data_IF_502671736736
#
_entry.id   IF_502671736736
#
_cell.length_a   1.000
_cell.length_b   1.000
_cell.length_c   1.000
_cell.angle_alpha   90.00
_cell.angle_beta   90.00
_cell.angle_gamma   90.00
#
_symmetry.space_group_name_H-M   'P 1'
#
loop_
_entity.id
_entity.type
_entity.pdbx_description
1 polymer ?
#
# COMPACT_ATOMS: atom_id res chain seq x y z
N UNK A 1 12.98 2.28 10.47
CA UNK A 1 13.74 2.55 9.49
C UNK A 1 13.97 3.65 9.00
N UNK A 2 14.72 4.78 9.87
CA UNK A 2 15.45 6.15 9.84
C UNK A 2 16.29 6.21 8.99
N UNK A 3 17.52 5.01 9.58
CA UNK A 3 18.89 4.74 8.58
C UNK A 3 18.74 4.51 7.15
N UNK A 4 18.18 3.17 6.80
CA UNK A 4 17.39 2.94 5.28
C UNK A 4 16.86 4.06 4.41
N UNK A 5 15.79 5.20 5.03
CA UNK A 5 15.82 6.18 4.36
C UNK A 5 16.79 6.92 4.00
N UNK A 6 17.28 7.66 5.38
CA UNK A 6 18.97 8.16 4.89
C UNK A 6 19.80 7.57 4.04
N UNK A 7 20.28 6.21 3.76
CA UNK A 7 21.03 5.58 2.72
C UNK A 7 20.59 5.31 1.58
N UNK A 8 19.06 5.31 1.30
CA UNK A 8 18.51 5.77 0.03
C UNK A 8 18.79 7.39 -0.34
N UNK A 9 18.53 8.15 0.78
CA UNK A 9 18.31 9.92 0.24
C UNK A 9 20.05 9.41 -0.34
N UNK A 10 20.93 9.21 0.52
CA UNK A 10 22.92 9.46 0.00
C UNK A 10 22.83 8.79 -1.03
N UNK A 11 22.13 7.34 -1.49
CA UNK A 11 22.71 6.43 -2.63
C UNK A 11 21.91 7.37 -3.65
N UNK A 12 20.81 7.64 -3.87
CA UNK A 12 19.92 8.97 -5.21
C UNK A 12 20.90 10.31 -5.46
N UNK A 13 21.34 10.64 -4.06
CA UNK A 13 22.20 11.91 -5.08
C UNK A 13 20.78 13.24 -4.58
N UNK A 14 20.16 12.93 -4.21
CA UNK A 14 18.71 13.79 -3.74
C UNK A 14 17.82 13.12 -2.66
N UNK A 15 16.73 13.93 -2.12
CA UNK A 15 15.65 13.57 -1.16
C UNK A 15 14.78 13.33 -2.11
N UNK A 16 14.80 13.40 -3.50
CA UNK A 16 13.81 12.98 -4.19
C UNK A 16 13.87 11.63 -4.83
N UNK A 17 13.20 10.65 -4.36
CA UNK A 17 13.61 9.54 -4.37
C UNK A 17 12.77 8.43 -5.47
N UNK A 18 13.09 7.50 -5.49
CA UNK A 18 11.47 6.40 -6.55
C UNK A 18 11.60 5.92 -5.59
N UNK A 19 10.36 4.79 -5.22
CA UNK A 19 10.00 3.95 -4.23
C UNK A 19 9.07 2.69 -5.01
N UNK A 20 9.07 1.78 -4.67
CA UNK A 20 8.19 0.76 -4.83
C UNK A 20 7.20 0.48 -3.31
N UNK A 21 5.65 0.04 -3.11
CA UNK A 21 4.99 -0.14 -2.58
C UNK A 21 4.01 -1.51 -2.94
N UNK A 22 4.25 -2.01 -1.95
CA UNK A 22 3.53 -3.20 -1.76
C UNK A 22 2.30 -3.44 -0.42
N UNK A 23 1.21 -4.58 -0.30
CA UNK A 23 0.63 -4.49 0.77
C UNK A 23 0.49 -6.57 0.89
N UNK A 24 0.76 -7.13 2.03
CA UNK A 24 0.61 -8.00 2.50
C UNK A 24 -0.81 -8.31 4.07
N UNK A 25 -1.43 -9.10 3.61
CA UNK A 25 -2.65 -9.56 4.25
C UNK A 25 -2.44 -10.56 5.37
N UNK A 26 -2.78 -10.93 6.36
CA UNK A 26 -2.75 -12.09 7.66
C UNK A 26 -3.66 -13.25 6.79
N UNK A 27 -4.87 -12.98 6.14
CA UNK A 27 -5.70 -14.45 5.18
C UNK A 27 -5.65 -13.85 4.13
N UNK A 28 -5.85 -15.06 3.15
CA UNK A 28 -6.18 -14.88 1.94
C UNK A 28 -7.32 -14.23 1.71
N UNK A 29 -7.31 -13.53 0.19
CA UNK A 29 -9.28 -13.49 0.20
C UNK A 29 -9.51 -11.92 0.49
N UNK A 30 -9.89 -10.81 0.10
CA UNK A 30 -10.35 -9.56 0.84
C UNK A 30 -11.27 -9.48 2.01
N UNK A 31 -10.75 -10.70 2.73
CA UNK A 31 -11.75 -10.72 4.52
C UNK A 31 -10.70 -10.14 5.29
N UNK A 32 -9.32 -10.25 5.17
CA UNK A 32 -8.37 -9.75 6.48
C UNK A 32 -8.67 -8.35 7.25
N UNK A 33 -8.60 -8.88 8.65
CA UNK A 33 -8.77 -7.66 9.11
C UNK A 33 -7.33 -6.99 9.77
N UNK A 34 -6.32 -7.30 9.15
CA UNK A 34 -4.85 -6.88 9.53
C UNK A 34 -4.07 -7.04 8.41
N UNK A 35 -3.86 -6.15 7.78
CA UNK A 35 -2.55 -5.99 6.74
C UNK A 35 -1.16 -4.83 7.23
N UNK A 36 -0.19 -5.24 6.39
CA UNK A 36 1.26 -4.52 6.47
C UNK A 36 1.47 -3.76 4.90
N UNK A 37 1.62 -2.41 4.83
CA UNK A 37 2.18 -1.67 3.53
C UNK A 37 4.02 -1.89 3.73
N UNK A 38 4.75 -1.95 3.24
CA UNK A 38 6.06 -1.76 2.96
C UNK A 38 6.17 -0.60 1.50
N UNK A 39 7.06 0.32 1.76
CA UNK A 39 7.61 0.87 0.92
C UNK A 39 9.14 0.84 0.91
N UNK A 40 9.70 0.17 -0.69
CA UNK A 40 11.35 0.06 -0.41
C UNK A 40 11.78 0.98 -1.44
N UNK A 41 13.07 1.55 -1.51
CA UNK A 41 14.10 2.38 -1.86
C UNK A 41 14.20 1.30 -3.25
N UNK A 42 13.92 2.43 -4.44
CA UNK A 42 14.47 1.56 -5.67
C UNK A 42 15.89 1.29 -5.77
N UNK A 43 16.95 2.44 -5.06
CA UNK A 43 18.33 2.07 -5.15
C UNK A 43 18.76 1.49 -3.87
N UNK A 44 18.91 1.51 -3.00
CA UNK A 44 19.25 0.42 -2.23
C UNK A 44 18.53 -1.07 -1.64
N UNK A 45 17.27 -1.25 -2.46
CA UNK A 45 16.31 -2.41 -2.44
C UNK A 45 15.95 -2.45 -0.82
N UNK A 46 16.04 -1.10 0.25
CA UNK A 46 16.02 -1.66 1.45
C UNK A 46 14.69 -1.00 1.71
N UNK A 47 13.75 -1.78 3.01
CA UNK A 47 12.62 -1.18 3.64
C UNK A 47 12.62 0.44 4.32
N UNK A 48 12.23 1.16 3.62
CA UNK A 48 12.14 2.40 3.92
C UNK A 48 11.27 2.98 5.15
N UNK A 49 9.71 2.36 5.02
CA UNK A 49 8.67 2.61 5.36
C UNK A 49 7.85 1.79 5.65
N UNK A 50 7.01 1.43 6.54
CA UNK A 50 5.79 0.54 6.59
C UNK A 50 4.91 1.00 7.82
N UNK A 51 3.23 0.61 7.17
CA UNK A 51 2.47 1.18 7.57
C UNK A 51 1.51 0.03 8.49
N UNK A 52 1.04 -0.24 9.34
CA UNK A 52 0.01 -1.11 9.62
C UNK A 52 -1.34 -0.73 10.37
N UNK A 53 -1.81 -1.52 9.48
CA UNK A 53 -3.48 -1.23 9.78
C UNK A 53 -3.99 -2.06 9.90
N UNK A 54 -5.31 -2.30 11.01
CA UNK A 54 -6.02 -3.11 11.77
C UNK A 54 -7.37 -2.94 11.78
N UNK A 55 -8.38 -3.76 11.39
CA UNK A 55 -9.82 -3.08 11.92
C UNK A 55 -10.10 -4.46 12.99
N UNK A 56 -9.51 -4.91 13.60
CA UNK A 56 -9.49 -5.92 14.76
C UNK A 56 -8.95 -5.60 16.08
N UNK A 57 -9.44 -5.79 17.21
CA UNK A 57 -8.38 -6.04 18.23
C UNK A 57 -9.63 -6.83 18.88
N UNK A 58 -8.50 -7.94 19.92
CA UNK A 58 -8.70 -9.01 20.83
C UNK A 58 -9.59 -8.62 21.68
N UNK A 59 -9.22 -7.14 22.59
CA UNK A 59 -9.90 -6.50 23.53
C UNK A 59 -11.13 -5.93 23.08
N UNK A 60 -11.39 -5.18 21.96
CA UNK A 60 -12.70 -4.63 21.64
C UNK A 60 -13.90 -6.32 21.38
N UNK A 61 -13.28 -7.15 20.72
CA UNK A 61 -13.93 -8.68 20.61
C UNK A 61 -14.55 -9.08 21.66
N UNK A 62 -13.42 -9.39 23.28
CA UNK A 62 -13.54 -9.96 24.42
C UNK A 62 -14.29 -8.86 25.43
N UNK A 63 -14.74 -7.52 24.52
CA UNK A 63 -15.85 -7.10 25.41
C UNK A 63 -17.38 -7.57 25.35
N UNK A 64 -17.44 -8.13 26.94
CA UNK A 64 -19.41 -8.67 26.83
C UNK A 64 -19.98 -7.70 27.22
N UNK A 65 -20.12 -6.59 27.60
CA UNK A 65 -20.94 -5.77 28.09
C UNK A 65 -21.37 -4.85 26.95
N UNK A 66 -22.18 -3.98 26.95
CA UNK A 66 -23.31 -3.18 26.14
C UNK A 66 -22.79 -2.29 25.67
N UNK A 67 -22.94 -1.94 24.05
CA UNK A 67 -21.95 -1.34 22.87
C UNK A 67 -21.92 -0.01 23.29
N UNK A 68 -23.21 0.44 23.86
CA UNK A 68 -23.55 2.14 24.09
C UNK A 68 -23.64 2.18 25.47
N UNK A 69 -23.98 3.59 26.15
CA UNK A 69 -24.01 3.62 27.32
C UNK A 69 -23.09 4.25 28.09
N UNK A 70 -23.19 5.06 29.26
CA UNK A 70 -22.07 5.54 30.10
C UNK A 70 -21.13 4.30 30.72
N UNK A 71 -21.29 2.99 30.76
CA UNK A 71 -20.50 1.67 31.14
C UNK A 71 -19.57 1.13 29.95
N UNK A 72 -20.27 1.42 28.69
CA UNK A 72 -19.60 1.34 27.66
C UNK A 72 -18.35 2.53 26.95
N UNK A 73 -18.54 3.48 27.13
CA UNK A 73 -17.92 4.82 27.24
C UNK A 73 -16.22 4.84 28.42
N UNK A 74 -17.13 4.66 29.54
CA UNK A 74 -16.05 4.22 30.52
C UNK A 74 -14.67 3.53 30.23
N UNK A 75 -15.14 2.19 29.98
CA UNK A 75 -14.20 0.70 29.12
C UNK A 75 -13.91 1.54 28.09
N UNK A 76 -14.70 2.13 26.96
CA UNK A 76 -13.62 2.36 25.69
C UNK A 76 -12.72 3.74 25.96
N UNK A 77 -12.52 4.48 26.88
CA UNK A 77 -11.89 5.36 27.28
C UNK A 77 -10.66 4.59 27.99
N UNK A 78 -10.64 3.26 29.37
CA UNK A 78 -9.81 2.64 29.31
C UNK A 78 -8.96 1.57 28.72
N UNK A 79 -9.87 1.15 27.45
CA UNK A 79 -9.81 0.47 26.82
C UNK A 79 -8.30 1.06 25.28
N UNK A 80 -8.58 1.92 24.99
CA UNK A 80 -8.45 3.11 23.61
C UNK A 80 -6.83 3.29 23.86
N UNK A 81 -6.04 3.25 25.12
CA UNK A 81 -4.43 3.75 24.91
C UNK A 81 -4.25 1.86 24.75
N UNK A 82 -4.54 0.80 24.85
CA UNK A 82 -4.27 -0.60 24.27
C UNK A 82 -5.16 -1.41 23.12
N UNK A 83 -5.70 -0.23 22.71
CA UNK A 83 -6.93 -0.79 21.29
C UNK A 83 -5.99 -0.94 20.14
N UNK A 84 -5.62 -1.88 19.49
CA UNK A 84 -4.67 -1.83 18.36
C UNK A 84 -5.81 -1.99 16.82
N UNK A 85 -7.20 -1.43 17.13
CA UNK A 85 -8.05 -0.96 15.91
C UNK A 85 -7.90 0.11 15.75
N UNK A 86 -7.03 0.35 14.49
CA UNK A 86 -6.91 1.65 13.94
C UNK A 86 -7.84 1.79 12.65
N UNK A 87 -8.02 1.14 12.21
CA UNK A 87 -9.37 1.10 10.62
C UNK A 87 -10.59 0.58 11.23
N UNK A 88 -11.34 1.22 10.09
CA UNK A 88 -12.90 0.76 10.09
C UNK A 88 -13.78 0.69 8.58
N UNK A 89 -12.64 0.80 7.62
CA UNK A 89 -13.18 0.36 6.16
C UNK A 89 -12.61 -1.09 6.04
N UNK A 90 -12.90 -1.31 4.86
CA UNK A 90 -12.99 -2.93 4.28
C UNK A 90 -11.28 -3.33 3.91
N UNK A 91 -11.08 -4.09 3.34
CA UNK A 91 -9.85 -5.12 3.26
C UNK A 91 -9.05 -4.05 1.98
N UNK A 92 -10.12 -3.96 0.97
CA UNK A 92 -9.44 -3.22 -0.10
C UNK A 92 -9.22 -1.66 -0.23
N UNK A 93 -10.17 -1.36 1.16
CA UNK A 93 -9.37 0.07 1.09
C UNK A 93 -8.42 0.60 2.24
N UNK A 94 -7.74 -0.29 2.82
CA UNK A 94 -6.17 -0.81 3.61
C UNK A 94 -5.46 0.20 2.63
N UNK A 95 -5.12 -0.66 1.59
CA UNK A 95 -3.95 -1.01 0.54
C UNK A 95 -3.55 1.12 0.28
N UNK A 96 -5.40 1.77 0.24
CA UNK A 96 -4.82 3.40 -0.18
C UNK A 96 -4.79 4.32 0.86
N UNK A 97 -5.64 3.60 1.93
CA UNK A 97 -5.54 4.29 3.40
C UNK A 97 -3.30 4.28 3.82
N UNK A 98 -2.91 2.87 4.24
CA UNK A 98 -1.69 2.62 4.05
C UNK A 98 -0.53 4.05 3.45
N UNK A 99 -0.68 3.47 2.26
CA UNK A 99 0.05 4.65 1.09
C UNK A 99 -0.19 6.23 1.53
N UNK A 100 -1.26 6.41 1.75
CA UNK A 100 -1.76 7.82 1.99
C UNK A 100 -0.83 8.02 3.17
N UNK A 101 -1.19 7.42 4.28
CA UNK A 101 -0.39 7.56 6.12
C UNK A 101 1.49 7.46 5.67
N UNK A 102 1.65 6.92 4.76
CA UNK A 102 3.32 6.61 4.70
C UNK A 102 4.20 7.75 3.76
N UNK A 103 3.05 8.25 2.77
CA UNK A 103 3.53 9.37 2.12
C UNK A 103 3.48 10.60 2.42
N UNK A 104 2.21 10.83 3.22
CA UNK A 104 2.31 12.03 4.40
C UNK A 104 3.11 11.75 5.62
N UNK A 105 3.63 10.93 5.89
CA UNK A 105 4.43 11.27 6.89
C UNK A 105 6.17 11.36 6.30
N UNK A 106 6.33 10.89 4.86
CA UNK A 106 7.61 10.71 4.03
C UNK A 106 8.35 11.47 4.36
N UNK A 107 8.40 13.36 4.08
CA UNK A 107 8.69 14.39 4.57
C UNK A 107 9.31 14.69 6.08
N UNK A 108 8.54 14.60 6.57
CA UNK A 108 8.25 15.26 8.06
C UNK A 108 9.28 13.87 9.04
N UNK A 109 9.47 12.94 9.02
CA UNK A 109 9.70 11.79 9.60
C UNK A 109 11.00 11.20 8.42
N UNK A 110 11.30 11.24 7.27
CA UNK A 110 11.91 10.30 6.69
C UNK A 110 13.32 11.68 5.54
N UNK A 111 12.41 12.85 5.82
CA UNK A 111 13.53 13.93 4.62
C UNK A 111 13.84 13.36 3.46
N UNK A 112 12.23 12.82 2.74
CA UNK A 112 11.97 12.36 1.69
C UNK A 112 11.05 12.29 0.97
N UNK A 113 10.74 12.37 -0.31
CA UNK A 113 10.05 12.76 -1.34
C UNK A 113 10.05 11.81 -2.03
N UNK A 114 8.62 10.96 -2.32
CA UNK A 114 8.41 10.06 -3.28
C UNK A 114 7.95 10.01 -4.60
N UNK A 115 8.69 10.84 -5.20
CA UNK A 115 8.68 11.28 -6.59
C UNK A 115 7.75 10.38 -7.21
N UNK A 116 8.49 9.23 -7.74
CA UNK A 116 8.01 7.99 -8.72
C UNK A 116 7.46 7.09 -7.78
N UNK A 117 6.53 6.46 -7.95
CA UNK A 117 5.53 5.37 -7.18
C UNK A 117 5.87 4.17 -8.83
N UNK A 118 6.01 3.04 -8.11
CA UNK A 118 6.37 2.17 -8.84
C UNK A 118 5.23 1.00 -8.13
N UNK A 119 3.72 0.69 -8.63
CA UNK A 119 2.66 -0.26 -8.04
C UNK A 119 2.30 -1.17 -8.91
N UNK A 120 2.00 -2.11 -8.74
CA UNK A 120 1.21 -2.80 -10.04
C UNK A 120 -0.20 -1.89 -9.98
N UNK A 121 -0.69 -2.13 -10.93
CA UNK A 121 -1.77 -2.02 -11.73
C UNK A 121 -3.18 -1.29 -11.18
N UNK A 122 -2.83 -0.98 -9.87
CA UNK A 122 -4.02 -0.27 -8.78
C UNK A 122 -4.37 0.76 -9.31
N UNK A 123 -5.28 0.61 -10.15
CA UNK A 123 -6.55 1.99 -10.26
C UNK A 123 -6.45 3.30 -9.36
N UNK A 124 -7.11 2.15 -8.36
CA UNK A 124 -7.91 3.29 -7.53
C UNK A 124 -6.66 4.36 -6.20
N UNK A 125 -5.28 3.13 -5.87
CA UNK A 125 -4.55 3.93 -5.34
C UNK A 125 -3.61 5.31 -5.81
N UNK A 126 -3.11 5.09 -6.64
CA UNK A 126 -2.73 6.43 -7.29
C UNK A 126 -3.46 7.61 -7.36
N UNK A 127 -4.35 8.22 -8.06
CA UNK A 127 -4.98 9.24 -8.14
C UNK A 127 -5.52 9.69 -6.68
N UNK A 128 -5.88 9.12 -5.80
CA UNK A 128 -5.67 9.39 -4.56
C UNK A 128 -4.88 9.58 -3.54
N UNK A 129 -3.49 9.12 -3.89
CA UNK A 129 -1.91 9.57 -3.64
C UNK A 129 -2.13 10.91 -4.03
N UNK A 130 -2.03 10.94 -5.42
CA UNK A 130 -1.98 12.33 -6.12
C UNK A 130 -2.53 13.42 -5.33
N UNK A 131 -3.77 12.93 -4.85
CA UNK A 131 -4.72 14.29 -3.88
C UNK A 131 -4.26 14.59 -2.65
N UNK A 132 -3.36 13.26 -1.86
CA UNK A 132 -3.54 13.29 -0.76
C UNK A 132 -1.63 14.10 -0.42
N UNK A 133 -0.96 13.79 -1.07
CA UNK A 133 0.26 13.57 -0.71
C UNK A 133 0.96 15.84 -0.91
N UNK A 134 1.89 16.02 -0.42
CA UNK A 134 2.39 17.07 -0.32
C UNK A 134 2.65 17.88 -1.59
N UNK A 135 2.87 16.63 -2.65
CA UNK A 135 3.90 16.89 -3.68
C UNK A 135 3.28 16.07 -4.56
N UNK A 136 3.49 16.42 -5.91
CA UNK A 136 3.43 15.50 -7.29
C UNK A 136 3.99 14.46 -7.45
N UNK A 137 3.07 13.24 -7.84
CA UNK A 137 3.72 11.90 -8.05
C UNK A 137 3.89 11.65 -9.62
N UNK A 138 4.60 10.66 -10.02
CA UNK A 138 5.01 10.09 -11.43
C UNK A 138 4.81 8.45 -11.01
N UNK A 139 3.47 8.22 -10.96
CA UNK A 139 3.30 6.61 -11.58
C UNK A 139 3.92 5.62 -12.48
N UNK A 140 4.70 4.48 -12.04
CA UNK A 140 5.60 3.99 -12.96
C UNK A 140 4.80 2.52 -12.84
N UNK A 141 4.71 1.94 -14.32
CA UNK A 141 4.22 0.46 -13.92
C UNK A 141 5.22 -0.42 -13.80
N UNK A 142 4.96 -1.30 -13.21
CA UNK A 142 5.86 -2.45 -12.58
C UNK A 142 5.97 -3.54 -13.82
N UNK A 143 6.98 -4.30 -14.14
CA UNK A 143 8.02 -4.87 -15.15
C UNK A 143 6.55 -6.36 -15.00
N UNK A 144 6.39 -6.54 -13.42
CA UNK A 144 5.31 -7.84 -13.94
C UNK A 144 3.72 -7.13 -14.48
N UNK A 145 3.61 -6.17 -14.22
CA UNK A 145 2.28 -5.59 -14.77
C UNK A 145 2.69 -5.53 -16.52
N UNK A 146 3.90 -4.97 -16.87
CA UNK A 146 3.96 -4.74 -17.81
C UNK A 146 3.86 -6.55 -18.84
N UNK A 147 4.22 -7.19 -18.44
CA UNK A 147 4.71 -8.65 -19.07
C UNK A 147 3.17 -9.08 -18.65
N UNK A 148 2.03 -9.31 -17.90
CA UNK A 148 0.48 -9.70 -17.50
C UNK A 148 0.25 -9.08 -18.71
N UNK A 149 0.24 -7.39 -19.03
CA UNK A 149 -0.51 -6.87 -20.10
C UNK A 149 -0.35 -7.21 -21.44
N UNK A 150 1.49 -7.88 -21.82
CA UNK A 150 2.08 -7.98 -22.91
C UNK A 150 1.13 -9.09 -23.17
N UNK A 151 1.31 -10.18 -22.34
CA UNK A 151 0.68 -11.52 -22.40
C UNK A 151 -0.59 -11.55 -22.81
N UNK A 152 -1.30 -10.97 -22.15
CA UNK A 152 -2.77 -10.62 -22.04
C UNK A 152 -2.97 -10.34 -24.18
N UNK A 153 -2.51 -9.64 -24.35
CA UNK A 153 -2.08 -8.77 -26.07
C UNK A 153 -2.04 -10.43 -26.63
N UNK A 154 -1.08 -10.71 -26.59
CA UNK A 154 -0.34 -12.09 -27.19
C UNK A 154 -1.46 -13.07 -27.50
N UNK A 155 -1.90 -13.72 -26.58
CA UNK A 155 -2.75 -14.47 -26.31
C UNK A 155 -4.30 -13.80 -27.05
N UNK A 156 -5.02 -12.78 -27.03
CA UNK A 156 -5.99 -12.22 -28.05
C UNK A 156 -5.84 -11.96 -29.26
N UNK A 157 -3.96 -12.00 -29.57
CA UNK A 157 -3.79 -11.91 -31.13
C UNK A 157 -3.84 -13.41 -31.43
N UNK A 158 -3.19 -14.25 -30.63
CA UNK A 158 -3.49 -15.70 -31.34
C UNK A 158 -4.70 -16.24 -31.57
N UNK A 159 -5.74 -15.78 -30.43
CA UNK A 159 -7.06 -16.17 -30.58
C UNK A 159 -7.43 -15.79 -31.78
N UNK A 160 -7.05 -14.83 -32.35
CA UNK A 160 -7.96 -14.18 -33.34
C UNK A 160 -8.00 -14.10 -34.91
N UNK A 161 -6.27 -14.56 -34.67
CA UNK A 161 -5.49 -15.05 -35.93
C UNK A 161 -5.52 -16.49 -35.85
N UNK A 162 -6.54 -17.12 -34.98
CA UNK A 162 -6.36 -19.18 -35.27
C UNK A 162 -7.21 -19.69 -36.27
N UNK A 163 -8.05 -19.16 -37.16
CA UNK A 163 -8.54 -19.14 -38.77
C UNK A 163 -7.17 -18.87 -39.88
N UNK A 164 -6.28 -17.97 -39.65
CA UNK A 164 -5.08 -17.36 -40.52
C UNK A 164 -4.14 -17.93 -40.21
N UNK A 165 -3.48 -18.49 -41.38
CA UNK A 165 -2.51 -19.47 -41.62
C UNK A 165 -1.37 -17.81 -41.21
N UNK A 166 -0.78 -18.13 -40.20
CA UNK A 166 0.34 -17.13 -40.29
C UNK A 166 1.38 -17.90 -40.95
N UNK A 167 1.80 -17.14 -42.20
CA UNK A 167 2.89 -17.27 -43.09
C UNK A 167 3.82 -17.57 -42.21
N UNK A 168 4.62 -18.66 -41.84
CA UNK A 168 5.80 -18.50 -41.25
C UNK A 168 6.62 -18.65 -42.45
N UNK A 169 7.45 -17.23 -42.28
CA UNK A 169 8.67 -16.81 -42.51
C UNK A 169 9.64 -18.12 -42.56
#
# INVERSE_FOLDING_TARGET
MKNAAKEEVSASGSNEICVSGDGTWKTREHTSSIGVCSVIGDVTGKVIDVAVLSSYCKGCKKWQGPKSGQLYEEWKLKHQPRCVKNHICFCSKMEVDWMKEIFQRSVPQRNAKYIKYIGDGDTKTFPELQRTTPYSIKKVECVGHIQKRLGARLRKLKTMNRDKKIMRR
#
